data_IF_172240448031
#
_entry.id   IF_172240448031
#
_cell.length_a   1.000
_cell.length_b   1.000
_cell.length_c   1.000
_cell.angle_alpha   90.00
_cell.angle_beta   90.00
_cell.angle_gamma   90.00
#
_symmetry.space_group_name_H-M   'P 1'
#
loop_
_entity.id
_entity.type
_entity.pdbx_description
1 polymer ?
#
# COMPACT_ATOMS: atom_id res chain seq x y z
N UNK A 1 -25.94 5.70 -4.26
CA UNK A 1 -25.65 5.22 -5.48
C UNK A 1 -23.74 4.61 -5.31
N UNK A 2 -24.29 3.31 -5.29
CA UNK A 2 -22.89 2.20 -4.90
C UNK A 2 -22.15 2.32 -5.88
N UNK A 3 -20.55 3.06 -5.95
CA UNK A 3 -19.93 3.23 -7.25
C UNK A 3 -18.98 1.43 -6.98
N UNK A 4 -19.16 1.06 -7.77
CA UNK A 4 -18.08 0.27 -7.86
C UNK A 4 -16.83 0.65 -8.89
N UNK A 5 -15.68 0.56 -8.47
CA UNK A 5 -14.33 0.59 -8.87
C UNK A 5 -14.08 -0.88 -9.88
N UNK A 6 -13.48 -0.96 -11.17
CA UNK A 6 -13.55 -2.21 -11.65
C UNK A 6 -11.71 -2.51 -10.81
N UNK A 7 -11.61 -3.59 -10.25
CA UNK A 7 -9.87 -3.89 -9.77
C UNK A 7 -9.00 -3.68 -10.79
N UNK A 8 -9.34 -4.41 -11.85
CA UNK A 8 -8.30 -4.54 -13.24
C UNK A 8 -7.56 -3.48 -13.36
N UNK A 9 -8.58 -2.16 -13.67
CA UNK A 9 -7.77 -1.15 -13.61
C UNK A 9 -6.76 -0.43 -12.69
N UNK A 10 -6.72 -0.48 -11.31
CA UNK A 10 -6.26 -0.47 -10.54
C UNK A 10 -5.10 -1.43 -10.62
N UNK A 11 -4.75 -2.38 -10.99
CA UNK A 11 -3.40 -3.34 -11.42
C UNK A 11 -2.52 -2.60 -12.21
N UNK A 12 -3.29 -2.20 -12.98
CA UNK A 12 -2.06 -1.24 -14.15
C UNK A 12 -1.32 -0.21 -13.79
N UNK A 13 -1.72 0.67 -12.80
CA UNK A 13 -1.77 1.68 -12.11
C UNK A 13 -0.19 1.79 -10.69
N UNK A 14 -0.41 0.69 -10.28
CA UNK A 14 -0.01 -0.26 -9.30
C UNK A 14 1.78 0.28 -9.66
N UNK A 15 2.44 -0.32 -10.75
CA UNK A 15 3.85 -0.18 -11.08
C UNK A 15 4.31 1.15 -11.08
N UNK A 16 3.56 2.10 -11.85
CA UNK A 16 3.60 3.41 -11.99
C UNK A 16 3.88 4.00 -11.05
N UNK A 17 2.93 3.75 -10.06
CA UNK A 17 3.22 4.04 -7.87
C UNK A 17 4.16 3.97 -7.51
N UNK A 18 4.32 2.43 -7.79
CA UNK A 18 5.60 2.12 -6.65
C UNK A 18 7.09 2.86 -7.44
N UNK A 19 7.19 3.12 -8.82
CA UNK A 19 8.04 3.65 -9.66
C UNK A 19 7.80 5.40 -8.99
N UNK A 20 6.91 5.81 -8.67
CA UNK A 20 6.79 7.25 -8.15
C UNK A 20 7.34 7.37 -6.68
N UNK A 21 7.16 6.22 -6.53
CA UNK A 21 7.26 6.29 -4.84
C UNK A 21 8.92 6.51 -4.52
N UNK A 22 9.33 5.36 -5.91
CA UNK A 22 10.83 5.04 -5.58
C UNK A 22 11.57 6.47 -5.73
N UNK A 23 11.25 6.90 -6.91
CA UNK A 23 11.65 8.25 -7.58
C UNK A 23 11.65 9.72 -6.39
N UNK A 24 10.55 9.24 -5.85
CA UNK A 24 10.63 10.79 -5.00
C UNK A 24 11.31 10.18 -3.38
N UNK A 25 12.41 9.06 -3.92
CA UNK A 25 12.79 7.99 -2.19
C UNK A 25 11.47 8.39 -1.44
N UNK A 26 10.36 8.28 -1.54
CA UNK A 26 9.43 7.57 -0.47
C UNK A 26 9.92 6.15 -0.71
N UNK A 27 9.40 5.34 0.33
CA UNK A 27 10.01 4.10 1.21
C UNK A 27 8.70 3.23 1.01
N UNK A 28 8.20 2.39 -0.26
CA UNK A 28 6.81 1.27 -0.24
C UNK A 28 7.27 0.85 1.41
N UNK A 29 6.16 -0.04 1.67
CA UNK A 29 5.87 -0.67 2.32
C UNK A 29 4.31 -1.43 2.30
N UNK A 30 4.19 -2.91 1.73
CA UNK A 30 3.49 -3.78 1.69
C UNK A 30 2.52 -4.02 3.16
N UNK A 31 1.07 -4.14 3.44
CA UNK A 31 0.73 -4.16 4.99
C UNK A 31 -0.73 -4.73 4.47
N UNK A 32 -1.05 -5.92 5.04
CA UNK A 32 -1.93 -6.73 5.36
C UNK A 32 -2.63 -6.30 6.14
N UNK A 33 -4.40 -6.34 6.35
CA UNK A 33 -4.92 -6.51 7.80
C UNK A 33 -5.33 -7.64 8.37
N UNK A 34 -4.86 -7.64 9.87
CA UNK A 34 -4.74 -9.50 10.36
C UNK A 34 -6.30 -9.86 10.37
N UNK A 35 -7.56 -9.34 10.64
CA UNK A 35 -8.77 -9.85 10.62
C UNK A 35 -9.47 -9.57 9.70
N UNK A 36 -10.18 -10.51 9.30
CA UNK A 36 -11.48 -10.13 8.08
C UNK A 36 -12.03 -8.88 8.82
N UNK A 37 -12.62 -8.42 10.03
CA UNK A 37 -13.49 -7.13 10.41
C UNK A 37 -12.67 -6.06 10.79
N UNK A 38 -11.44 -6.22 10.84
CA UNK A 38 -10.88 -5.37 11.59
C UNK A 38 -9.69 -4.39 10.65
N UNK A 39 -9.75 -3.54 11.47
CA UNK A 39 -8.66 -2.41 10.88
C UNK A 39 -7.33 -2.86 10.88
N UNK A 40 -6.95 -3.26 11.97
CA UNK A 40 -5.90 -4.03 12.31
C UNK A 40 -4.78 -4.24 11.58
N UNK A 41 -3.65 -3.10 11.61
CA UNK A 41 -2.60 -4.05 10.33
C UNK A 41 -1.17 -4.72 10.36
N UNK A 42 -1.23 -5.78 9.83
CA UNK A 42 0.67 -6.61 9.84
C UNK A 42 1.45 -5.93 8.80
N UNK A 43 2.69 -6.22 8.91
CA UNK A 43 3.97 -5.78 7.70
C UNK A 43 3.77 -6.85 7.36
N UNK A 44 3.66 -6.94 6.00
CA UNK A 44 3.90 -8.25 5.32
C UNK A 44 5.58 -7.92 4.61
N UNK A 45 5.62 -6.79 3.41
CA UNK A 45 7.01 -6.55 3.39
C UNK A 45 7.44 -5.32 3.86
N UNK A 46 8.27 -4.42 4.05
CA UNK A 46 8.93 -3.48 3.91
C UNK A 46 10.23 -3.12 3.32
N UNK A 47 10.71 -2.45 2.51
CA UNK A 47 12.08 -2.03 2.35
C UNK A 47 12.62 -1.13 2.86
N UNK A 48 12.16 -0.95 4.25
CA UNK A 48 13.26 -0.32 5.61
C UNK A 48 14.68 -0.43 5.47
N UNK A 49 15.10 -1.14 4.88
CA UNK A 49 16.73 -1.29 5.14
C UNK A 49 17.93 -1.38 3.89
N UNK A 50 16.85 -2.28 2.58
CA UNK A 50 17.97 -2.54 1.32
C UNK A 50 17.45 -1.60 0.27
N UNK A 51 16.69 -0.77 0.03
CA UNK A 51 16.46 0.38 -1.24
C UNK A 51 17.91 1.20 -1.19
N UNK A 52 19.05 0.66 -2.22
CA UNK A 52 19.42 1.61 -3.31
C UNK A 52 19.09 2.83 -3.62
N UNK A 53 18.71 3.71 -3.40
CA UNK A 53 18.63 4.90 -4.33
C UNK A 53 18.89 5.25 -5.38
N UNK A 54 20.57 4.63 -5.96
CA UNK A 54 20.81 4.78 -6.91
C UNK A 54 20.53 3.91 -8.28
N UNK A 55 19.95 2.67 -7.70
CA UNK A 55 19.13 1.70 -8.51
C UNK A 55 17.49 1.50 -8.00
N UNK A 56 16.52 2.24 -8.29
CA UNK A 56 15.32 2.04 -7.47
C UNK A 56 14.50 1.13 -8.84
N UNK A 57 14.81 0.94 -9.84
CA UNK A 57 14.40 0.14 -10.81
C UNK A 57 13.80 -1.06 -10.36
N UNK A 58 15.35 -1.63 -9.88
CA UNK A 58 15.42 -3.15 -9.35
C UNK A 58 14.37 -3.12 -8.20
N UNK A 59 14.55 -1.99 -7.51
CA UNK A 59 14.02 -2.63 -5.99
C UNK A 59 12.25 -2.25 -6.62
N UNK A 60 11.92 -1.48 -7.75
CA UNK A 60 10.54 -1.44 -8.22
C UNK A 60 10.01 -2.79 -8.25
N UNK A 61 10.41 -3.72 -8.86
CA UNK A 61 10.38 -4.60 -9.77
C UNK A 61 9.91 -5.99 -8.95
N UNK A 62 10.89 -6.00 -7.89
CA UNK A 62 10.70 -6.63 -6.37
C UNK A 62 9.63 -6.86 -5.80
N UNK A 63 9.52 -5.67 -5.67
CA UNK A 63 8.10 -5.40 -4.71
C UNK A 63 7.12 -5.30 -5.62
N UNK A 64 6.91 -5.18 -6.51
CA UNK A 64 5.53 -5.70 -7.55
C UNK A 64 5.75 -7.30 -7.37
N UNK A 65 6.80 -7.99 -7.40
CA UNK A 65 6.30 -9.59 -7.10
C UNK A 65 6.08 -10.01 -5.97
N UNK A 66 6.62 -8.87 -4.65
CA UNK A 66 6.06 -8.70 -3.12
C UNK A 66 4.75 -8.86 -2.99
N UNK A 67 3.98 -7.93 -4.10
CA UNK A 67 2.71 -7.64 -3.81
C UNK A 67 2.06 -8.96 -4.83
N UNK A 68 2.38 -9.26 -5.95
CA UNK A 68 1.52 -10.69 -6.40
C UNK A 68 1.57 -11.71 -5.26
N UNK A 69 2.65 -11.96 -4.90
CA UNK A 69 2.67 -12.83 -3.77
C UNK A 69 1.92 -12.68 -2.76
N UNK A 70 1.35 -11.31 -2.32
CA UNK A 70 1.22 -11.03 -1.45
C UNK A 70 -0.68 -11.40 -1.74
N UNK A 71 -0.90 -11.24 -2.58
CA UNK A 71 -2.22 -11.28 -3.15
C UNK A 71 -3.06 -12.73 -3.31
N UNK A 72 -1.45 -13.87 -3.61
CA UNK A 72 -2.07 -15.02 -4.06
C UNK A 72 -1.51 -16.14 -2.35
N UNK A 73 -1.09 -15.52 -1.33
CA UNK A 73 -1.31 -16.31 -0.24
C UNK A 73 -2.30 -15.66 0.51
N UNK A 74 -2.38 -14.46 0.35
CA UNK A 74 -3.54 -13.63 1.26
C UNK A 74 -4.73 -13.45 0.39
N UNK A 75 -5.65 -14.27 0.06
CA UNK A 75 -6.58 -14.18 -1.32
C UNK A 75 -8.09 -13.47 -0.54
N UNK A 76 -8.07 -13.66 1.25
CA UNK A 76 -8.97 -13.02 1.57
C UNK A 76 -8.87 -11.42 2.33
N UNK A 77 -7.89 -10.77 2.57
CA UNK A 77 -6.71 -9.83 3.02
C UNK A 77 -7.36 -8.38 2.43
N UNK A 78 -7.47 -7.52 3.14
CA UNK A 78 -7.09 -5.87 2.58
C UNK A 78 -5.78 -6.00 2.37
N UNK A 79 -5.15 -5.45 1.34
CA UNK A 79 -3.62 -5.17 1.36
C UNK A 79 -3.72 -3.56 0.44
N UNK A 80 -2.50 -3.17 1.41
CA UNK A 80 -2.43 -1.76 1.41
C UNK A 80 -1.08 -1.64 0.80
N UNK A 81 -0.41 -0.43 0.17
CA UNK A 81 0.63 0.14 0.26
C UNK A 81 0.91 1.08 0.51
N UNK A 82 1.69 1.52 1.39
CA UNK A 82 2.51 2.68 2.65
C UNK A 82 3.44 3.03 1.79
N UNK A 83 3.66 4.38 1.49
CA UNK A 83 4.68 5.32 1.46
C UNK A 83 5.35 5.91 2.80
N UNK A 84 6.37 5.70 3.13
CA UNK A 84 6.68 6.07 3.88
C UNK A 84 7.93 7.22 3.47
N UNK A 85 8.12 8.67 4.00
CA UNK A 85 8.98 9.36 3.71
C UNK A 85 9.77 9.88 4.88
N UNK A 86 11.00 10.17 5.01
CA UNK A 86 11.75 10.54 6.23
C UNK A 86 11.98 12.27 6.42
N UNK A 87 11.57 13.06 7.15
CA UNK A 87 11.89 14.49 7.21
C UNK A 87 12.61 14.42 8.59
N UNK A 88 13.54 15.13 8.72
CA UNK A 88 14.10 15.97 10.18
C UNK A 88 14.37 14.29 11.35
N UNK A 89 14.72 13.56 10.43
CA UNK A 89 15.26 12.04 11.87
C UNK A 89 13.79 11.18 12.16
N UNK A 90 11.99 11.84 11.71
CA UNK A 90 11.19 11.31 11.61
C UNK A 90 10.47 10.99 10.84
N UNK A 91 10.01 9.55 10.97
CA UNK A 91 8.81 9.14 9.64
C UNK A 91 7.44 9.14 9.36
N UNK A 92 6.74 10.35 8.29
CA UNK A 92 5.53 10.18 7.93
C UNK A 92 4.69 9.15 7.01
N UNK A 93 3.67 8.75 6.82
CA UNK A 93 3.21 8.31 5.74
C UNK A 93 2.72 9.79 5.02
N UNK A 94 3.72 9.24 3.66
CA UNK A 94 4.06 10.44 2.64
C UNK A 94 2.76 9.79 1.58
N UNK A 95 2.43 8.22 1.27
CA UNK A 95 1.55 8.23 0.22
C UNK A 95 0.90 6.65 0.64
N UNK A 96 -0.20 6.77 0.46
CA UNK A 96 -1.28 5.95 0.63
C UNK A 96 -1.82 4.91 -0.32
N UNK A 97 -2.03 3.94 -0.83
CA UNK A 97 -3.22 3.29 -1.65
C UNK A 97 -3.15 1.60 -1.48
N UNK A 98 -4.96 1.51 -1.70
CA UNK A 98 -5.74 0.20 -1.26
C UNK A 98 -5.02 -0.92 -2.66
N UNK A 99 -4.58 -1.90 -2.57
CA UNK A 99 -4.09 -2.73 -3.61
C UNK A 99 -5.43 -3.51 -3.44
N UNK A 100 -5.93 -3.93 -2.61
CA UNK A 100 -7.20 -5.30 -3.13
C UNK A 100 -8.01 -5.02 -1.73
N UNK A 101 -9.13 -5.46 -1.56
CA UNK A 101 -10.35 -5.08 -0.75
C UNK A 101 -10.95 -6.82 -1.63
N UNK A 102 -11.11 -7.64 -0.89
CA UNK A 102 -11.53 -8.74 -1.00
C UNK A 102 -13.25 -8.79 -0.66
N UNK A 103 -13.99 -7.76 -0.03
CA UNK A 103 -14.88 -7.88 -0.19
C UNK A 103 -15.86 -7.12 -1.19
N UNK A 104 -15.25 -6.46 -1.96
CA UNK A 104 -16.13 -5.93 -2.99
C UNK A 104 -16.82 -4.61 -2.88
N UNK A 105 -17.07 -4.61 -1.75
CA UNK A 105 -18.24 -3.48 -0.88
C UNK A 105 -16.95 -2.32 -0.46
N UNK A 106 -16.75 -1.14 -0.83
CA UNK A 106 -16.20 -0.15 -0.06
C UNK A 106 -17.36 0.86 0.82
N UNK A 107 -17.42 0.67 1.67
CA UNK A 107 -18.72 1.48 2.55
C UNK A 107 -17.59 2.82 2.78
N UNK A 108 -17.35 3.60 1.81
CA UNK A 108 -16.93 4.73 2.29
C UNK A 108 -16.85 5.67 2.81
N UNK A 109 -17.63 5.47 3.87
CA UNK A 109 -18.02 6.62 5.14
C UNK A 109 -16.86 5.99 5.85
N UNK A 110 -16.67 4.79 6.38
CA UNK A 110 -15.55 4.77 7.55
C UNK A 110 -14.24 4.51 7.31
N UNK A 111 -13.77 4.94 6.04
CA UNK A 111 -12.62 5.16 5.78
C UNK A 111 -12.11 6.44 5.37
N UNK A 112 -12.81 7.32 5.19
CA UNK A 112 -12.91 8.97 5.38
C UNK A 112 -12.33 9.58 7.28
N UNK A 113 -12.94 8.77 8.25
CA UNK A 113 -12.55 9.07 9.49
C UNK A 113 -10.84 8.97 9.89
N UNK A 114 -10.33 8.66 9.06
CA UNK A 114 -8.80 8.58 9.65
C UNK A 114 -8.46 10.19 9.69
N UNK A 115 -9.35 11.37 9.21
CA UNK A 115 -8.71 12.78 8.94
C UNK A 115 -9.44 13.37 10.16
N UNK A 116 -9.80 13.36 11.17
CA UNK A 116 -10.18 13.75 12.35
C UNK A 116 -9.74 13.36 13.97
N UNK A 117 -9.31 12.01 14.09
CA UNK A 117 -9.11 11.78 15.55
C UNK A 117 -7.30 11.86 15.81
N UNK A 118 -6.70 12.84 15.12
CA UNK A 118 -5.36 13.04 15.46
C UNK A 118 -5.12 14.55 15.23
N UNK A 119 -6.12 15.44 15.98
CA UNK A 119 -5.48 16.90 16.27
C UNK A 119 -5.92 17.24 17.53
#
# INVERSE_FOLDING_TARGET
>A
MNVSIKSDVIKWHIKKHIKKMMLNKVRPTIQINKDKENTSYQLYHSSYRSVDWNKPENHSENLYQDIVSCETEYPDKFINLIGYSSYNGNEYIADFYLIKNPHKQINFMYYLNYTLEYF
#
